data_IF_387110651720
#
_entry.id   IF_387110651720
#
_cell.length_a   1.000
_cell.length_b   1.000
_cell.length_c   1.000
_cell.angle_alpha   90.00
_cell.angle_beta   90.00
_cell.angle_gamma   90.00
#
_symmetry.space_group_name_H-M   'P 1'
#
loop_
_entity.id
_entity.type
_entity.pdbx_description
1 polymer ?
#
# COMPACT_ATOMS: atom_id res chain seq x y z
N UNK A 1 -4.22 -11.02 -20.48
CA UNK A 1 -4.06 -10.72 -22.36
C UNK A 1 -4.32 -9.44 -22.77
N UNK A 2 -3.61 -8.35 -22.96
CA UNK A 2 -4.13 -7.36 -23.43
C UNK A 2 -5.26 -7.52 -24.74
N UNK A 3 -6.49 -6.88 -24.74
CA UNK A 3 -7.61 -7.45 -25.96
C UNK A 3 -6.48 -6.67 -27.09
N UNK A 4 -7.03 -7.58 -28.04
CA UNK A 4 -6.62 -7.13 -29.51
C UNK A 4 -6.62 -5.50 -30.09
N UNK A 5 -7.81 -4.93 -29.91
CA UNK A 5 -7.97 -3.49 -29.54
C UNK A 5 -6.76 -2.67 -28.62
N UNK A 6 -6.39 -3.00 -27.63
CA UNK A 6 -5.45 -1.84 -27.36
C UNK A 6 -4.00 -2.56 -27.31
N UNK A 7 -3.93 -3.55 -27.96
CA UNK A 7 -2.46 -3.92 -28.65
C UNK A 7 -2.68 -3.07 -29.83
N UNK A 8 -2.95 -3.39 -30.87
CA UNK A 8 -2.99 -2.12 -32.20
C UNK A 8 -2.57 -1.29 -31.30
N UNK A 9 -3.89 -0.29 -30.88
CA UNK A 9 -3.57 0.75 -29.87
C UNK A 9 -1.79 1.42 -29.54
N UNK A 10 -1.44 0.39 -28.74
CA UNK A 10 -0.18 0.37 -28.14
C UNK A 10 0.97 0.46 -29.00
N UNK A 11 1.21 -0.69 -30.04
CA UNK A 11 1.61 -0.87 -31.37
C UNK A 11 1.90 0.90 -32.02
N UNK A 12 0.31 1.37 -32.02
CA UNK A 12 0.27 2.71 -32.80
C UNK A 12 1.14 3.83 -32.38
N UNK A 13 0.72 4.05 -31.00
CA UNK A 13 1.79 4.67 -29.94
C UNK A 13 3.23 4.78 -29.90
N UNK A 14 3.55 3.57 -30.05
CA UNK A 14 5.09 2.94 -30.17
C UNK A 14 5.73 4.03 -31.74
N UNK A 15 5.12 2.96 -32.30
CA UNK A 15 5.35 3.50 -34.68
C UNK A 15 5.40 4.94 -34.07
N UNK A 16 4.23 5.96 -33.37
CA UNK A 16 4.08 7.15 -33.80
C UNK A 16 5.73 7.90 -33.17
N UNK A 17 6.06 7.41 -31.60
CA UNK A 17 6.98 7.68 -31.02
C UNK A 17 8.56 7.36 -32.03
N UNK A 18 8.35 6.35 -32.66
CA UNK A 18 9.80 5.92 -33.21
C UNK A 18 9.96 6.34 -34.25
N UNK A 19 8.88 7.01 -34.83
CA UNK A 19 8.74 8.00 -36.22
C UNK A 19 8.73 9.02 -35.86
N UNK A 20 9.30 9.82 -34.74
CA UNK A 20 10.38 11.10 -34.80
C UNK A 20 12.22 11.13 -35.51
N UNK A 21 12.54 10.21 -35.50
CA UNK A 21 13.55 9.69 -36.19
C UNK A 21 14.40 8.42 -35.82
N UNK A 22 15.52 7.85 -36.07
CA UNK A 22 16.46 7.04 -35.42
C UNK A 22 16.98 7.78 -33.76
N UNK A 23 17.22 8.99 -33.72
CA UNK A 23 17.83 9.48 -32.41
C UNK A 23 16.49 8.58 -31.25
N UNK A 24 14.90 8.65 -31.70
CA UNK A 24 14.34 8.09 -30.80
C UNK A 24 14.14 6.81 -30.35
N UNK A 25 14.82 6.03 -31.80
CA UNK A 25 14.85 4.87 -31.74
C UNK A 25 15.64 4.37 -30.87
N UNK A 26 17.02 4.90 -30.77
CA UNK A 26 17.92 4.72 -30.22
C UNK A 26 18.23 4.86 -28.73
N UNK A 27 17.21 6.38 -28.12
CA UNK A 27 16.90 6.48 -27.08
C UNK A 27 16.12 5.18 -26.36
N UNK A 28 15.20 5.39 -26.64
CA UNK A 28 14.33 3.70 -26.34
C UNK A 28 15.02 2.99 -26.04
N UNK A 29 16.05 1.97 -26.76
CA UNK A 29 16.54 1.41 -27.15
C UNK A 29 17.91 1.08 -25.43
N UNK A 30 18.32 2.31 -25.66
CA UNK A 30 18.97 2.35 -24.69
C UNK A 30 18.16 2.83 -22.97
N UNK A 31 17.15 3.20 -22.90
CA UNK A 31 16.41 2.80 -21.74
C UNK A 31 15.77 1.58 -21.08
N UNK A 32 15.81 1.13 -22.63
CA UNK A 32 15.34 -0.43 -22.22
C UNK A 32 16.40 -1.16 -21.85
N UNK A 33 17.40 -0.74 -22.40
CA UNK A 33 18.60 -1.51 -21.97
C UNK A 33 19.44 -1.22 -20.85
N UNK A 34 19.01 -0.33 -20.12
CA UNK A 34 19.08 0.36 -18.85
C UNK A 34 18.23 -0.39 -17.88
N UNK A 35 17.03 -0.50 -18.26
CA UNK A 35 16.08 -1.42 -17.06
C UNK A 35 15.97 -3.01 -17.20
N UNK A 36 17.27 -3.40 -17.90
CA UNK A 36 17.74 -5.08 -18.29
C UNK A 36 16.75 -5.44 -19.01
N UNK A 37 16.23 -4.78 -19.78
CA UNK A 37 15.87 -5.61 -21.81
C UNK A 37 17.03 -6.08 -22.32
N UNK A 38 17.29 -6.76 -22.85
CA UNK A 38 18.25 -6.73 -24.37
C UNK A 38 17.64 -6.58 -25.79
N UNK A 39 17.46 -5.28 -25.94
CA UNK A 39 16.74 -4.89 -26.95
C UNK A 39 17.51 -4.90 -28.03
N UNK A 40 17.60 -4.80 -29.25
CA UNK A 40 18.03 -4.02 -30.30
C UNK A 40 16.77 -3.76 -31.56
N UNK A 41 16.51 -2.56 -31.46
CA UNK A 41 15.76 -1.73 -32.37
C UNK A 41 16.02 -1.66 -33.60
N UNK A 42 15.17 -1.97 -34.86
CA UNK A 42 15.32 -1.62 -36.44
C UNK A 42 15.08 0.13 -36.77
N UNK A 43 16.37 0.30 -37.00
CA UNK A 43 16.77 2.54 -36.64
C UNK A 43 16.26 2.43 -37.90
N UNK A 44 15.35 1.98 -39.52
CA UNK A 44 15.13 2.65 -40.55
C UNK A 44 13.68 1.59 -40.87
N UNK A 45 13.09 1.60 -39.49
CA UNK A 45 11.49 1.09 -40.02
C UNK A 45 10.91 1.24 -38.51
N UNK A 46 10.18 2.47 -38.47
CA UNK A 46 9.94 2.55 -36.89
C UNK A 46 8.53 1.50 -36.82
N UNK A 47 8.02 1.19 -37.77
CA UNK A 47 6.64 0.33 -37.85
C UNK A 47 7.06 -0.95 -37.21
N UNK A 48 8.14 -1.89 -37.72
CA UNK A 48 9.11 -3.12 -37.29
C UNK A 48 9.55 -2.67 -35.95
N UNK A 49 10.44 -1.45 -35.53
CA UNK A 49 10.72 -1.31 -34.07
C UNK A 49 9.45 -0.90 -32.70
N UNK A 50 8.21 -1.00 -33.51
CA UNK A 50 7.48 -1.05 -32.66
C UNK A 50 6.93 -1.89 -31.99
N UNK A 51 6.30 -2.83 -33.17
CA UNK A 51 6.09 -4.28 -32.91
C UNK A 51 7.25 -5.19 -32.64
N UNK A 52 8.63 -5.12 -32.57
CA UNK A 52 9.74 -5.68 -31.52
C UNK A 52 9.08 -5.37 -30.12
N UNK A 53 9.62 -3.67 -29.87
CA UNK A 53 9.26 -3.27 -28.79
C UNK A 53 7.92 -3.65 -28.00
N UNK A 54 6.87 -3.94 -28.46
CA UNK A 54 5.92 -4.58 -28.09
C UNK A 54 6.04 -5.80 -27.68
N UNK A 55 6.59 -6.76 -28.66
CA UNK A 55 6.66 -8.15 -28.37
C UNK A 55 7.83 -8.25 -27.42
N UNK A 56 8.57 -7.29 -26.98
CA UNK A 56 9.43 -7.45 -25.87
C UNK A 56 8.82 -7.60 -24.55
N UNK A 57 7.83 -6.49 -24.24
CA UNK A 57 7.16 -5.80 -23.15
C UNK A 57 5.99 -6.73 -22.85
N UNK A 58 5.36 -6.84 -24.19
CA UNK A 58 4.11 -7.88 -24.42
C UNK A 58 3.90 -9.63 -24.30
N UNK A 59 4.41 -9.30 -25.38
CA UNK A 59 4.96 -11.39 -25.92
C UNK A 59 5.36 -12.38 -24.75
N UNK A 60 6.09 -11.97 -24.05
CA UNK A 60 6.60 -13.08 -22.73
C UNK A 60 5.02 -13.26 -21.52
N UNK A 61 4.72 -14.19 -21.74
CA UNK A 61 3.94 -14.49 -20.56
C UNK A 61 4.39 -13.86 -19.20
N UNK A 62 3.84 -13.18 -19.02
CA UNK A 62 4.28 -12.72 -17.13
C UNK A 62 4.02 -13.58 -16.42
N UNK A 63 4.71 -14.86 -16.44
CA UNK A 63 4.49 -16.00 -15.28
C UNK A 63 6.16 -15.95 -14.77
N UNK A 64 5.94 -15.58 -13.27
CA UNK A 64 7.36 -16.03 -12.52
C UNK A 64 7.53 -14.94 -11.77
N UNK A 65 8.61 -14.69 -10.93
CA UNK A 65 9.24 -13.71 -9.75
C UNK A 65 10.76 -13.19 -9.90
N UNK A 66 10.96 -13.53 -11.57
CA UNK A 66 12.03 -12.80 -12.11
C UNK A 66 12.09 -11.01 -12.11
N UNK A 67 12.73 -10.52 -11.74
CA UNK A 67 12.67 -8.98 -11.96
C UNK A 67 12.60 -8.80 -13.46
N UNK A 68 12.68 -9.38 -14.43
CA UNK A 68 12.48 -8.90 -15.65
C UNK A 68 10.44 -9.29 -15.60
N UNK A 69 10.00 -9.78 -15.22
CA UNK A 69 8.42 -10.00 -15.40
C UNK A 69 7.68 -8.74 -14.69
N UNK A 70 8.43 -8.54 -13.69
CA UNK A 70 7.97 -6.75 -12.69
C UNK A 70 8.34 -5.69 -13.64
N UNK A 71 9.23 -5.81 -14.13
CA UNK A 71 9.76 -4.81 -15.41
C UNK A 71 8.92 -4.80 -16.10
N UNK A 72 8.30 -5.58 -17.22
CA UNK A 72 7.52 -5.67 -18.33
C UNK A 72 6.05 -5.19 -17.27
N UNK A 73 5.78 -5.95 -16.36
CA UNK A 73 4.44 -5.60 -15.63
C UNK A 73 4.20 -4.17 -15.38
N UNK A 74 5.35 -3.47 -14.87
CA UNK A 74 5.27 -1.94 -15.04
C UNK A 74 5.10 -1.21 -16.23
N UNK A 75 5.97 -1.70 -16.81
CA UNK A 75 6.26 -1.30 -18.49
C UNK A 75 4.30 -0.88 -18.88
N UNK A 76 4.36 -1.94 -19.03
CA UNK A 76 2.95 -2.23 -18.97
C UNK A 76 1.75 -1.95 -19.09
N UNK A 77 1.60 -1.80 -17.49
CA UNK A 77 0.78 -0.66 -16.68
C UNK A 77 0.71 0.51 -17.64
N UNK A 78 2.14 1.01 -17.19
CA UNK A 78 2.54 2.58 -17.98
C UNK A 78 2.37 2.88 -19.46
N UNK A 79 2.36 2.16 -20.23
CA UNK A 79 2.07 2.06 -21.49
C UNK A 79 0.28 2.18 -21.57
N UNK A 80 0.00 0.76 -21.07
CA UNK A 80 -1.78 0.92 -20.96
C UNK A 80 -2.47 2.21 -20.14
N UNK A 81 -2.16 3.20 -19.10
CA UNK A 81 -2.00 4.54 -18.81
C UNK A 81 -2.09 5.29 -20.60
N UNK A 82 -0.62 5.30 -20.63
CA UNK A 82 -0.44 6.15 -21.61
C UNK A 82 -1.85 6.26 -22.94
N UNK A 83 -2.16 5.17 -23.24
CA UNK A 83 -3.16 4.76 -24.16
C UNK A 83 -4.19 5.56 -23.72
N UNK A 84 -4.92 5.04 -22.49
CA UNK A 84 -5.82 5.63 -21.83
C UNK A 84 -6.05 7.20 -22.36
N UNK A 85 -4.59 7.81 -21.64
CA UNK A 85 -5.04 9.27 -22.20
C UNK A 85 -5.16 9.92 -23.28
N UNK A 86 -4.34 9.29 -24.03
CA UNK A 86 -4.65 9.47 -25.37
C UNK A 86 -5.68 9.66 -26.50
N UNK A 87 -6.38 8.10 -26.14
CA UNK A 87 -7.61 7.91 -26.43
C UNK A 87 -9.10 9.11 -25.90
N UNK A 88 -8.44 9.87 -24.74
CA UNK A 88 -9.07 10.42 -23.83
C UNK A 88 -9.18 12.08 -24.69
N UNK A 89 -8.09 12.33 -24.84
CA UNK A 89 -7.21 13.37 -26.38
C UNK A 89 -8.23 13.11 -27.14
N UNK A 90 -8.39 12.35 -27.81
CA UNK A 90 -9.09 12.07 -29.05
C UNK A 90 -10.05 12.10 -29.00
N UNK A 91 -10.90 11.49 -27.98
CA UNK A 91 -12.25 11.44 -27.81
C UNK A 91 -12.69 13.20 -27.49
N UNK A 92 -13.78 13.89 -28.72
CA UNK A 92 -14.16 14.99 -28.37
C UNK A 92 -15.33 15.97 -27.93
N UNK A 93 -15.49 14.65 -26.61
CA UNK A 93 -16.51 15.13 -25.66
C UNK A 93 -16.11 16.56 -24.75
N UNK A 94 -14.91 16.81 -25.08
CA UNK A 94 -14.57 17.65 -24.09
C UNK A 94 -13.07 18.83 -24.64
N UNK A 95 -12.84 19.43 -24.87
CA UNK A 95 -11.58 20.41 -25.60
C UNK A 95 -10.32 19.61 -24.64
N UNK A 96 -9.43 19.01 -25.07
CA UNK A 96 -8.17 18.75 -24.22
C UNK A 96 -7.72 19.64 -23.42
N UNK A 97 -7.90 21.00 -24.27
CA UNK A 97 -6.58 22.02 -24.11
C UNK A 97 -7.58 22.66 -22.77
N UNK A 98 -8.97 22.11 -22.82
CA UNK A 98 -9.97 23.32 -21.27
C UNK A 98 -9.47 22.14 -19.70
N UNK A 99 -9.09 20.93 -20.20
CA UNK A 99 -8.10 20.37 -18.68
C UNK A 99 -6.98 20.49 -18.32
N UNK A 100 -5.96 20.93 -19.33
CA UNK A 100 -4.67 21.71 -18.60
C UNK A 100 -4.90 22.34 -18.29
N UNK A 101 -4.23 22.13 -17.01
CA UNK A 101 -3.44 23.20 -16.03
C UNK A 101 -2.25 24.02 -16.39
N UNK A 102 -2.19 25.04 -16.40
CA UNK A 102 -1.10 25.73 -16.69
C UNK A 102 -0.61 26.81 -15.73
N UNK A 103 0.57 26.44 -14.84
CA UNK A 103 1.08 27.21 -13.86
C UNK A 103 1.75 28.31 -13.97
N UNK A 104 1.93 29.01 -12.71
CA UNK A 104 2.37 30.84 -13.07
C UNK A 104 3.73 30.94 -13.88
N UNK A 105 4.53 29.49 -13.96
CA UNK A 105 5.66 29.62 -14.20
C UNK A 105 5.77 29.16 -16.21
N UNK A 106 4.21 28.79 -16.34
CA UNK A 106 3.47 28.38 -17.86
C UNK A 106 4.07 26.88 -18.33
N UNK A 107 4.45 25.72 -17.17
CA UNK A 107 4.18 24.38 -17.04
C UNK A 107 3.02 23.98 -17.22
N UNK A 108 2.83 22.96 -18.51
CA UNK A 108 1.54 22.72 -18.53
C UNK A 108 1.88 21.34 -18.16
N UNK A 109 0.19 21.23 -17.09
CA UNK A 109 0.41 19.83 -16.75
C UNK A 109 -1.38 19.32 -16.80
N UNK A 110 -0.80 17.92 -17.07
CA UNK A 110 -2.55 17.34 -17.75
C UNK A 110 -2.75 16.50 -16.43
N UNK A 111 -4.03 16.99 -15.39
CA UNK A 111 -4.67 16.20 -14.36
C UNK A 111 -4.69 14.99 -14.27
N UNK A 112 -4.74 14.20 -13.47
CA UNK A 112 -4.79 12.76 -13.81
C UNK A 112 -5.10 11.94 -12.47
N UNK A 113 -6.36 11.19 -12.53
CA UNK A 113 -6.83 10.31 -11.22
C UNK A 113 -6.92 9.19 -11.96
N UNK A 114 -6.05 8.23 -11.71
CA UNK A 114 -5.96 6.50 -11.31
C UNK A 114 -6.45 5.78 -10.41
N UNK A 115 -7.40 5.30 -10.57
CA UNK A 115 -8.17 4.33 -9.39
C UNK A 115 -7.74 2.82 -9.78
N UNK A 116 -7.21 2.57 -8.81
CA UNK A 116 -6.91 1.15 -8.42
C UNK A 116 -7.53 -0.12 -7.75
N UNK A 117 -8.52 -0.68 -8.49
CA UNK A 117 -9.39 -1.51 -6.93
C UNK A 117 -8.83 -3.33 -7.46
N UNK A 118 -8.53 -3.52 -5.90
CA UNK A 118 -7.33 -5.01 -5.33
C UNK A 118 -6.70 -4.92 -6.29
N UNK A 119 -5.52 -4.07 -5.98
CA UNK A 119 -3.84 -4.62 -7.20
C UNK A 119 -3.44 -5.86 -6.41
N UNK A 120 -3.54 -6.39 -5.15
CA UNK A 120 -3.68 -7.78 -4.76
C UNK A 120 -3.67 -9.22 -5.41
N UNK A 121 -4.61 -8.93 -6.54
CA UNK A 121 -5.49 -10.22 -7.12
C UNK A 121 -4.24 -10.06 -8.00
N UNK A 122 -3.60 -11.88 -7.51
CA UNK A 122 -3.32 -12.48 -8.47
C UNK A 122 -1.71 -12.39 -8.23
N UNK A 123 -1.40 -10.92 -7.26
CA UNK A 123 0.39 -10.10 -7.02
C UNK A 123 1.00 -10.77 -5.96
N UNK A 124 1.90 -10.86 -6.01
CA UNK A 124 2.17 -11.36 -4.52
C UNK A 124 2.74 -10.04 -3.74
N UNK A 125 3.15 -9.85 -2.20
CA UNK A 125 3.20 -8.78 -1.64
C UNK A 125 4.31 -7.75 -2.61
N UNK A 126 5.53 -8.26 -2.70
CA UNK A 126 6.32 -7.30 -2.78
C UNK A 126 6.19 -6.97 -4.27
N UNK A 127 5.37 -7.66 -5.40
CA UNK A 127 4.87 -7.04 -6.54
C UNK A 127 3.74 -5.77 -6.34
N UNK A 128 3.07 -5.90 -5.45
CA UNK A 128 1.78 -4.83 -5.26
C UNK A 128 2.54 -3.69 -4.56
N UNK A 129 3.73 -3.95 -3.69
CA UNK A 129 4.34 -2.72 -3.48
C UNK A 129 5.15 -2.30 -4.37
N UNK A 130 5.80 -2.68 -5.22
CA UNK A 130 6.60 -2.40 -6.68
C UNK A 130 5.54 -1.60 -7.55
N UNK A 131 4.56 -2.11 -7.86
CA UNK A 131 3.83 -2.11 -8.79
C UNK A 131 3.00 -0.41 -8.56
N UNK A 132 2.41 -0.16 -7.14
CA UNK A 132 2.07 0.79 -6.45
C UNK A 132 2.87 2.22 -6.76
N UNK A 133 4.61 1.56 -5.95
CA UNK A 133 5.79 2.59 -6.35
C UNK A 133 5.61 3.30 -7.95
N UNK A 134 5.37 1.93 -8.83
CA UNK A 134 5.65 2.51 -9.93
C UNK A 134 4.42 3.66 -10.84
N UNK A 135 3.07 3.24 -10.16
CA UNK A 135 1.98 4.06 -10.47
C UNK A 135 2.44 5.70 -10.00
N UNK A 136 3.07 5.96 -8.52
CA UNK A 136 2.90 6.75 -8.09
C UNK A 136 4.07 7.46 -8.61
N UNK A 137 5.27 7.14 -8.98
CA UNK A 137 6.85 7.54 -9.85
C UNK A 137 6.28 8.10 -10.81
N UNK A 138 5.22 7.71 -12.35
CA UNK A 138 4.82 8.19 -13.18
C UNK A 138 3.89 8.98 -12.80
N UNK A 139 2.86 9.20 -11.59
CA UNK A 139 2.31 9.90 -11.79
C UNK A 139 2.49 11.47 -10.89
N UNK A 140 3.76 11.21 -10.26
CA UNK A 140 4.73 12.56 -9.69
C UNK A 140 6.09 12.90 -10.63
N UNK A 141 5.66 12.19 -12.23
CA UNK A 141 6.53 12.71 -13.18
C UNK A 141 8.54 12.34 -12.79
N UNK A 142 8.43 11.08 -12.09
CA UNK A 142 9.63 11.05 -11.61
C UNK A 142 10.31 9.54 -12.68
N UNK A 143 9.40 8.90 -13.24
CA UNK A 143 9.67 8.04 -14.54
C UNK A 143 10.12 8.75 -15.93
N UNK A 144 11.76 8.88 -16.13
CA UNK A 144 11.65 9.58 -16.81
C UNK A 144 11.18 9.33 -18.56
N UNK A 145 10.89 8.20 -18.67
CA UNK A 145 10.74 7.20 -20.32
C UNK A 145 9.21 7.67 -20.07
N UNK A 146 8.60 7.39 -19.55
CA UNK A 146 6.84 7.87 -19.24
C UNK A 146 7.01 9.54 -19.28
N UNK A 147 7.54 10.26 -19.07
CA UNK A 147 7.79 11.62 -18.78
C UNK A 147 7.85 12.47 -20.55
N UNK A 148 8.65 11.46 -21.02
CA UNK A 148 9.16 11.85 -22.10
C UNK A 148 7.41 11.40 -23.49
N UNK A 149 7.36 10.03 -23.09
CA UNK A 149 6.06 9.64 -24.17
C UNK A 149 5.24 10.64 -23.87
N UNK A 150 4.99 11.16 -22.38
CA UNK A 150 3.71 12.32 -22.02
C UNK A 150 3.81 13.72 -22.90
N UNK A 151 5.65 13.95 -22.79
CA UNK A 151 5.53 15.06 -23.47
C UNK A 151 5.40 15.04 -24.99
N UNK A 152 5.88 14.39 -25.62
CA UNK A 152 5.96 14.03 -26.93
C UNK A 152 4.54 13.99 -27.44
N UNK A 153 3.73 12.49 -26.74
CA UNK A 153 2.50 12.49 -27.39
C UNK A 153 0.85 12.93 -27.03
N UNK A 154 1.31 13.61 -25.84
CA UNK A 154 0.43 14.72 -25.32
C UNK A 154 0.74 16.09 -25.59
N UNK A 155 1.54 16.26 -25.75
CA UNK A 155 2.27 17.96 -25.72
C UNK A 155 1.92 18.82 -24.83
N UNK A 156 2.30 18.32 -23.11
CA UNK A 156 2.43 18.78 -22.27
C UNK A 156 3.40 18.01 -21.49
N UNK A 157 4.40 19.72 -19.97
CA UNK A 157 5.25 19.02 -19.56
C UNK A 157 5.16 18.08 -18.37
N UNK A 158 4.10 17.65 -18.41
CA UNK A 158 4.23 16.69 -17.38
C UNK A 158 2.46 16.19 -16.63
N UNK A 159 2.70 15.51 -15.89
CA UNK A 159 1.21 15.10 -14.84
C UNK A 159 0.36 15.74 -13.38
N UNK A 160 -0.53 16.10 -12.95
CA UNK A 160 -0.72 16.59 -12.28
C UNK A 160 -1.49 15.44 -11.58
N UNK A 161 -0.76 14.26 -11.35
CA UNK A 161 -1.48 13.11 -10.72
C UNK A 161 -2.01 12.48 -9.34
N UNK A 162 -3.01 11.72 -9.28
CA UNK A 162 -3.52 11.37 -8.06
C UNK A 162 -3.66 10.05 -7.95
N UNK A 163 -3.13 8.89 -7.37
CA UNK A 163 -3.48 7.26 -6.86
C UNK A 163 -4.57 7.18 -6.38
N UNK A 164 -5.59 6.77 -6.39
CA UNK A 164 -6.46 6.20 -5.11
C UNK A 164 -6.09 4.65 -5.43
N UNK A 165 -6.52 3.86 -4.25
CA UNK A 165 -6.11 2.61 -4.59
C UNK A 165 -7.25 2.02 -3.55
N UNK A 166 -8.00 0.77 -3.81
CA UNK A 166 -8.98 0.38 -2.90
C UNK A 166 -8.45 -0.86 -2.95
N UNK A 167 -8.10 -1.79 -1.83
CA UNK A 167 -7.47 -3.01 -0.86
C UNK A 167 -7.81 -3.21 -0.29
N UNK A 168 -7.83 -4.54 0.03
CA UNK A 168 -7.85 -5.51 1.43
C UNK A 168 -6.12 -5.85 1.85
N UNK A 169 -5.02 -5.33 1.24
CA UNK A 169 -4.27 -6.13 1.35
C UNK A 169 -3.20 -5.38 2.19
N UNK A 170 -2.41 -5.07 3.55
CA UNK A 170 -1.70 -5.06 4.49
C UNK A 170 -0.27 -4.35 3.22
N UNK A 171 0.19 -5.13 2.64
CA UNK A 171 1.01 -5.13 1.12
C UNK A 171 1.12 -3.74 0.69
N UNK A 172 -0.63 -3.57 0.13
CA UNK A 172 -1.00 -1.91 -0.75
C UNK A 172 -1.06 -0.83 -0.30
N UNK A 173 -1.23 -0.95 0.97
CA UNK A 173 -1.34 0.07 2.41
C UNK A 173 -0.40 0.98 2.16
N UNK A 174 -0.13 2.61 2.25
CA UNK A 174 1.08 2.99 2.64
C UNK A 174 1.37 3.00 3.79
N UNK A 175 2.94 3.19 4.09
CA UNK A 175 3.28 3.37 5.72
C UNK A 175 3.49 5.00 6.23
N UNK A 176 1.70 5.27 5.93
CA UNK A 176 1.60 6.95 6.21
C UNK A 176 0.05 6.75 6.92
N UNK A 177 -0.73 6.87 7.89
CA UNK A 177 -1.66 6.35 7.86
C UNK A 177 -2.69 8.00 7.53
N UNK A 178 -1.84 9.05 7.69
CA UNK A 178 -2.83 10.37 6.81
C UNK A 178 -3.09 9.93 5.49
N UNK A 179 -2.78 9.03 4.84
CA UNK A 179 -2.95 8.55 3.73
C UNK A 179 -3.84 7.75 3.55
N UNK A 180 -4.37 7.45 4.39
CA UNK A 180 -5.38 5.84 4.42
C UNK A 180 -7.48 6.57 4.93
N UNK A 181 -7.81 6.32 4.30
CA UNK A 181 -9.68 6.38 4.26
C UNK A 181 -10.16 4.93 4.42
N UNK A 182 -10.45 5.09 5.18
CA UNK A 182 -11.02 3.63 6.13
C UNK A 182 -12.43 3.68 6.04
N UNK A 183 -13.39 3.20 5.23
CA UNK A 183 -14.93 2.68 5.25
C UNK A 183 -15.32 2.22 5.86
N UNK A 184 -16.55 2.65 7.05
CA UNK A 184 -17.04 1.52 7.61
C UNK A 184 -18.34 2.10 8.02
N UNK A 185 -18.91 1.39 8.82
CA UNK A 185 -20.63 1.24 8.56
C UNK A 185 -20.67 1.84 10.27
N UNK A 186 -21.74 2.85 10.14
CA UNK A 186 -22.22 2.97 11.75
C UNK A 186 -23.10 2.27 12.12
N UNK A 187 -23.48 2.41 13.17
CA UNK A 187 -25.06 1.58 14.27
C UNK A 187 -25.73 1.68 13.08
N UNK A 188 -26.26 2.90 12.42
CA UNK A 188 -27.43 2.78 11.73
C UNK A 188 -27.46 1.95 10.14
N UNK A 189 -26.64 1.63 10.07
CA UNK A 189 -25.79 0.75 8.69
C UNK A 189 -25.42 1.54 7.80
N UNK A 190 -25.25 2.99 7.85
CA UNK A 190 -24.86 3.66 6.78
C UNK A 190 -23.00 4.10 6.78
N UNK A 191 -23.05 4.46 5.34
CA UNK A 191 -21.59 4.25 4.98
C UNK A 191 -20.56 5.08 5.35
N UNK A 192 -19.70 5.25 6.59
CA UNK A 192 -19.14 6.31 6.99
C UNK A 192 -17.29 5.84 6.47
N UNK A 193 -16.84 7.60 6.48
CA UNK A 193 -15.28 7.52 6.25
C UNK A 193 -14.39 7.88 7.16
N UNK A 194 -13.77 7.38 7.58
CA UNK A 194 -12.72 8.19 8.56
C UNK A 194 -11.35 8.55 7.97
N UNK A 195 -10.74 9.77 7.40
CA UNK A 195 -9.70 9.63 6.84
C UNK A 195 -8.79 10.01 7.78
N UNK A 196 -7.57 9.73 7.71
CA UNK A 196 -6.39 10.00 8.26
C UNK A 196 -5.64 11.52 8.46
N UNK A 197 -6.18 11.95 7.19
CA UNK A 197 -5.67 13.32 7.05
C UNK A 197 -6.07 14.47 7.69
N UNK A 198 -7.39 13.81 8.47
CA UNK A 198 -8.00 14.86 9.28
C UNK A 198 -7.73 14.86 10.75
N UNK A 199 -7.22 13.74 11.10
CA UNK A 199 -6.41 13.59 12.18
C UNK A 199 -5.36 14.41 12.56
N UNK A 200 -5.18 14.71 13.69
CA UNK A 200 -4.08 15.97 14.65
C UNK A 200 -3.97 15.38 15.60
N UNK A 201 -2.61 15.17 15.83
CA UNK A 201 -2.04 14.77 16.95
C UNK A 201 -0.68 15.98 17.03
N UNK A 202 -0.04 16.07 18.51
CA UNK A 202 1.14 16.45 18.59
C UNK A 202 2.58 16.13 17.50
N UNK A 203 3.01 16.95 17.24
CA UNK A 203 4.14 16.24 16.23
C UNK A 203 5.09 15.02 16.82
N UNK A 204 5.26 14.94 18.32
CA UNK A 204 6.44 13.47 18.77
C UNK A 204 5.01 12.26 18.66
N UNK A 205 3.95 12.38 18.77
CA UNK A 205 3.21 11.56 18.96
C UNK A 205 2.78 10.97 17.23
N UNK A 206 2.60 11.85 16.73
CA UNK A 206 2.71 12.02 14.86
C UNK A 206 3.55 10.91 14.60
N UNK A 207 5.00 11.58 14.72
CA UNK A 207 6.62 10.55 14.21
C UNK A 207 6.06 9.30 14.93
N UNK A 208 5.97 9.18 16.22
CA UNK A 208 5.82 7.61 16.73
C UNK A 208 4.44 6.85 16.53
N UNK A 209 3.98 7.87 15.49
CA UNK A 209 2.75 7.02 15.08
C UNK A 209 2.80 6.35 13.61
N UNK A 210 3.76 6.93 12.78
CA UNK A 210 4.63 6.89 11.97
C UNK A 210 5.69 5.92 11.30
N UNK A 211 6.17 6.10 12.45
CA UNK A 211 7.22 5.38 12.53
C UNK A 211 6.14 3.36 13.18
N UNK A 212 5.80 3.67 13.76
CA UNK A 212 4.94 1.83 13.86
C UNK A 212 3.64 1.38 13.45
N UNK A 213 3.50 2.64 12.23
CA UNK A 213 2.46 1.89 11.56
C UNK A 213 2.28 0.58 10.68
N UNK A 214 3.32 0.04 10.12
CA UNK A 214 3.31 -0.57 9.62
C UNK A 214 3.09 -2.15 10.46
N UNK A 215 2.96 -1.60 11.72
CA UNK A 215 2.46 -2.43 12.63
C UNK A 215 1.55 -3.01 12.93
N UNK A 216 0.41 -2.02 12.88
CA UNK A 216 -0.57 -1.33 12.89
C UNK A 216 -1.67 -1.74 11.55
N UNK A 217 -1.04 -2.17 10.79
CA UNK A 217 -2.11 -1.67 9.07
C UNK A 217 -3.33 -2.86 9.55
N UNK A 218 -2.66 -4.32 10.24
CA UNK A 218 -3.32 -5.21 9.98
C UNK A 218 -4.80 -4.82 10.49
N UNK A 219 -4.67 -4.00 11.66
CA UNK A 219 -5.78 -3.43 12.45
C UNK A 219 -6.59 -3.02 12.24
N UNK A 220 -6.99 -2.04 11.16
CA UNK A 220 -7.24 -1.36 9.61
C UNK A 220 -8.94 -2.14 9.79
N UNK A 221 -8.61 -3.46 8.94
CA UNK A 221 -8.61 -4.10 8.72
C UNK A 221 -9.65 -5.40 9.67
N UNK A 222 -9.94 -5.01 10.88
CA UNK A 222 -10.11 -5.95 12.34
C UNK A 222 -11.42 -5.23 12.47
N UNK A 223 -12.16 -5.98 13.65
CA UNK A 223 -13.48 -5.41 14.14
C UNK A 223 -13.38 -5.29 15.27
N UNK A 224 -11.89 -5.63 16.25
CA UNK A 224 -11.37 -4.97 17.37
C UNK A 224 -10.35 -5.25 17.53
N UNK A 225 -9.32 -4.00 18.14
CA UNK A 225 -7.57 -4.57 18.57
C UNK A 225 -7.80 -4.72 19.71
N UNK A 226 -7.19 -5.53 20.44
CA UNK A 226 -6.11 -5.51 21.70
C UNK A 226 -4.55 -5.15 22.02
N UNK A 227 -4.00 -4.19 22.50
CA UNK A 227 -3.34 -3.71 22.34
C UNK A 227 -2.61 -4.45 23.91
N UNK A 228 -1.43 -5.20 23.33
CA UNK A 228 -0.23 -5.45 24.74
C UNK A 228 0.65 -4.96 24.92
N UNK A 229 1.27 -4.96 26.27
CA UNK A 229 2.71 -4.07 26.30
C UNK A 229 3.62 -4.81 25.50
N UNK A 230 4.00 -6.06 25.60
CA UNK A 230 4.96 -7.03 25.37
C UNK A 230 4.90 -8.20 24.71
N UNK A 231 5.84 -8.64 24.36
CA UNK A 231 5.99 -9.81 23.46
C UNK A 231 5.63 -11.21 24.26
N UNK A 232 5.24 -11.08 25.92
CA UNK A 232 4.89 -12.25 26.56
C UNK A 232 3.50 -12.30 26.57
N UNK A 233 2.63 -11.45 25.97
CA UNK A 233 1.22 -11.30 26.37
C UNK A 233 1.01 -11.16 24.90
N UNK A 234 1.68 -11.27 23.82
CA UNK A 234 1.42 -11.00 22.49
C UNK A 234 1.63 -12.67 21.74
N UNK A 235 2.77 -12.94 22.70
CA UNK A 235 3.00 -15.04 22.37
C UNK A 235 1.44 -15.74 22.75
N UNK A 236 1.32 -15.60 24.02
CA UNK A 236 0.59 -15.86 25.02
C UNK A 236 -0.93 -15.41 24.53
N UNK A 237 -1.57 -14.76 24.27
CA UNK A 237 -3.19 -14.39 24.19
C UNK A 237 -4.00 -15.11 23.11
N UNK A 238 -2.77 -15.71 22.03
CA UNK A 238 -3.67 -16.39 21.14
C UNK A 238 -3.79 -17.22 21.69
N UNK A 239 -3.19 -18.66 22.37
CA UNK A 239 -2.87 -19.77 22.64
C UNK A 239 -3.95 -19.65 24.27
N UNK A 240 -4.45 -18.48 24.21
CA UNK A 240 -5.58 -18.43 25.71
C UNK A 240 -6.88 -18.27 25.37
N UNK A 241 -6.92 -17.57 24.28
CA UNK A 241 -8.06 -17.18 23.40
C UNK A 241 -8.70 -18.71 23.20
N UNK A 242 -7.53 -19.27 22.41
CA UNK A 242 -8.07 -21.05 21.71
C UNK A 242 -8.80 -21.69 22.75
N UNK A 243 -8.11 -21.35 23.73
CA UNK A 243 -8.13 -22.97 25.11
C UNK A 243 -9.40 -22.25 26.04
N UNK A 244 -10.47 -20.72 25.59
CA UNK A 244 -11.35 -20.64 25.99
C UNK A 244 -12.09 -20.95 25.21
N UNK A 245 -12.03 -21.49 23.96
CA UNK A 245 -13.05 -21.41 22.88
C UNK A 245 -12.75 -20.09 21.77
N UNK A 246 -12.36 -19.08 21.87
CA UNK A 246 -12.71 -17.82 21.52
C UNK A 246 -10.96 -17.97 19.81
N UNK A 247 -11.57 -17.49 19.08
CA UNK A 247 -10.09 -17.82 17.99
C UNK A 247 -10.89 -16.83 17.13
N UNK A 248 -9.11 -15.37 17.50
CA UNK A 248 -9.28 -13.90 17.36
C UNK A 248 -9.28 -14.11 15.70
N UNK A 249 -8.83 -14.42 14.84
CA UNK A 249 -9.10 -14.30 12.89
C UNK A 249 -10.37 -14.65 12.81
N UNK A 250 -11.65 -15.72 13.28
CA UNK A 250 -12.69 -15.84 13.35
C UNK A 250 -14.05 -14.48 13.90
N UNK A 251 -12.98 -14.16 14.70
CA UNK A 251 -14.16 -12.96 15.15
C UNK A 251 -13.03 -11.68 14.83
N UNK A 252 -12.34 -11.26 13.98
CA UNK A 252 -12.10 -10.07 13.43
C UNK A 252 -10.96 -9.58 14.32
N UNK A 253 -10.71 -10.05 15.09
CA UNK A 253 -9.86 -9.50 16.32
C UNK A 253 -8.41 -9.27 16.11
N UNK A 254 -7.45 -8.68 16.12
CA UNK A 254 -6.28 -8.14 15.84
C UNK A 254 -5.79 -7.82 16.99
N UNK A 255 -4.46 -8.66 17.22
CA UNK A 255 -4.00 -8.54 18.52
C UNK A 255 -2.41 -7.49 17.89
N UNK A 256 -1.41 -6.63 18.65
CA UNK A 256 -0.70 -5.41 18.51
C UNK A 256 -0.04 -5.74 20.15
N UNK A 257 1.15 -5.88 19.93
CA UNK A 257 2.37 -5.42 20.42
C UNK A 257 2.87 -4.04 20.19
N UNK A 258 2.77 -3.65 21.56
CA UNK A 258 2.93 -2.22 21.53
C UNK A 258 4.07 -1.55 21.95
N UNK A 259 4.94 -2.58 21.91
CA UNK A 259 5.97 -2.43 22.42
C UNK A 259 6.67 -1.65 23.39
N UNK A 260 5.96 -1.73 24.45
CA UNK A 260 5.79 -0.90 25.97
C UNK A 260 4.67 0.18 25.97
N UNK A 261 4.65 0.54 27.19
CA UNK A 261 3.39 0.73 27.89
C UNK A 261 2.91 2.52 27.08
N UNK A 262 3.70 3.70 27.27
CA UNK A 262 3.68 4.49 26.59
C UNK A 262 3.46 4.78 25.41
N UNK A 263 3.65 3.32 24.38
CA UNK A 263 3.09 3.26 23.01
C UNK A 263 1.15 3.02 22.79
N UNK A 264 0.99 2.31 23.86
CA UNK A 264 -0.52 2.01 23.97
C UNK A 264 -1.47 2.98 23.73
N UNK A 265 -1.47 3.89 24.51
CA UNK A 265 -2.32 5.17 24.11
C UNK A 265 -2.34 5.52 23.08
N UNK A 266 -1.26 6.01 22.40
CA UNK A 266 -1.22 6.64 21.36
C UNK A 266 -1.61 5.70 19.86
N UNK A 267 -1.67 4.57 20.09
CA UNK A 267 -1.69 3.41 18.97
C UNK A 267 -3.33 3.34 18.85
N UNK A 268 -4.09 3.13 20.43
CA UNK A 268 -5.04 2.73 20.78
C UNK A 268 -6.19 4.31 20.34
N UNK A 269 -5.51 5.64 20.58
CA UNK A 269 -6.05 6.56 20.03
C UNK A 269 -6.30 6.32 18.50
N UNK A 270 -5.11 6.32 17.55
CA UNK A 270 -5.42 6.05 15.87
C UNK A 270 -6.54 5.23 16.24
N UNK A 271 -5.82 4.13 15.89
CA UNK A 271 -7.11 3.30 15.74
C UNK A 271 -8.37 3.52 16.13
N UNK A 272 -9.05 3.87 17.49
CA UNK A 272 -10.49 4.52 17.60
C UNK A 272 -11.19 5.84 16.68
N UNK A 273 -10.04 6.33 16.29
CA UNK A 273 -10.07 7.66 15.08
C UNK A 273 -10.30 6.81 13.87
N UNK A 274 -9.96 5.64 13.31
CA UNK A 274 -10.50 5.25 12.06
C UNK A 274 -11.74 4.22 12.89
N UNK A 275 -12.91 4.70 14.06
CA UNK A 275 -13.81 3.80 14.57
C UNK A 275 -13.67 2.14 14.50
N UNK A 276 -12.40 2.24 14.95
CA UNK A 276 -12.41 0.40 15.14
C UNK A 276 -12.34 0.44 17.17
N UNK A 277 -12.81 -0.32 17.45
CA UNK A 277 -12.58 -0.60 19.55
C UNK A 277 -11.42 -0.77 19.18
N UNK A 278 -10.87 -0.76 20.56
CA UNK A 278 -9.71 -0.73 20.94
C UNK A 278 -9.25 -1.04 22.08
N UNK A 279 -9.14 -2.42 22.98
CA UNK A 279 -8.83 -2.58 24.23
C UNK A 279 -7.40 -2.65 24.35
N UNK A 280 -7.39 -1.94 25.83
CA UNK A 280 -5.71 -2.03 26.60
C UNK A 280 -5.33 -2.71 27.07
N UNK A 281 -4.40 -3.94 27.27
CA UNK A 281 -4.11 -4.25 28.96
C UNK A 281 -2.71 -3.67 29.15
N UNK A 282 -2.41 -3.25 30.06
CA UNK A 282 -1.00 -2.55 30.81
C UNK A 282 -0.93 -3.66 32.33
N UNK A 283 0.46 -3.26 32.39
CA UNK A 283 0.87 -3.92 33.87
C UNK A 283 0.24 -3.07 35.07
N UNK A 284 0.46 -3.47 35.93
CA UNK A 284 -0.23 -2.75 37.39
C UNK A 284 0.52 -1.88 37.49
N UNK A 285 1.62 -1.58 37.62
CA UNK A 285 2.81 -1.02 38.01
C UNK A 285 2.29 0.72 37.37
N UNK A 286 1.75 0.70 36.26
CA UNK A 286 1.23 1.75 35.46
C UNK A 286 0.21 2.21 35.84
N UNK A 287 -0.80 1.50 36.67
CA UNK A 287 -1.99 1.95 37.23
C UNK A 287 -2.52 3.21 37.29
N UNK A 288 -1.61 3.60 38.75
CA UNK A 288 -1.67 4.92 39.16
C UNK A 288 -1.18 6.14 38.48
N UNK A 289 -0.79 6.22 37.21
CA UNK A 289 -0.48 6.95 36.36
C UNK A 289 -1.58 7.16 34.91
N UNK A 290 -2.33 6.45 34.96
CA UNK A 290 -3.57 6.12 33.52
C UNK A 290 -5.17 5.97 33.77
N UNK A 291 -5.84 6.94 33.29
CA UNK A 291 -7.21 6.69 33.27
C UNK A 291 -7.79 5.96 33.19
N UNK A 292 -9.04 5.45 34.25
CA UNK A 292 -9.47 4.17 34.05
C UNK A 292 -10.72 4.38 32.63
N UNK A 293 -11.05 3.37 31.70
CA UNK A 293 -12.29 3.71 31.10
C UNK A 293 -12.57 2.21 30.83
N UNK A 294 -13.77 1.78 30.52
CA UNK A 294 -14.24 0.43 29.80
C UNK A 294 -13.84 0.15 28.79
N UNK A 295 -12.90 0.32 28.30
CA UNK A 295 -11.37 -0.40 27.35
C UNK A 295 -9.95 -0.70 27.96
N UNK A 296 -10.12 -0.13 29.23
CA UNK A 296 -8.08 -0.03 29.72
C UNK A 296 -8.48 -1.20 30.71
N UNK A 297 -7.56 -2.21 30.82
CA UNK A 297 -7.50 -3.41 32.06
C UNK A 297 -5.72 -3.24 31.94
N UNK A 298 -6.02 -3.66 33.54
CA UNK A 298 -4.93 -4.15 34.37
C UNK A 298 -4.58 -5.43 34.27
N UNK A 299 -3.09 -5.94 34.67
CA UNK A 299 -2.62 -6.96 35.16
C UNK A 299 -3.26 -7.20 36.83
N UNK A 300 -3.16 -8.65 37.32
CA UNK A 300 -3.90 -8.57 38.90
C UNK A 300 -2.68 -8.19 39.69
N UNK A 301 -1.29 -8.73 39.32
CA UNK A 301 -0.27 -8.43 39.83
C UNK A 301 0.85 -7.31 39.54
N UNK A 302 2.29 -6.97 39.74
CA UNK A 302 2.97 -6.07 39.03
C UNK A 302 3.03 -6.37 37.75
N UNK A 303 3.40 -7.23 36.99
CA UNK A 303 3.20 -7.70 35.25
C UNK A 303 2.06 -9.27 35.13
N UNK A 304 2.56 -9.25 33.45
CA UNK A 304 1.60 -10.61 33.29
C UNK A 304 2.61 -11.68 33.52
N UNK A 305 3.39 -12.17 33.69
CA UNK A 305 4.69 -12.93 34.19
C UNK A 305 3.54 -13.23 35.38
N UNK A 306 3.88 -12.48 36.64
CA UNK A 306 3.63 -12.67 37.48
C UNK A 306 2.23 -13.25 37.89
N UNK A 307 1.20 -12.66 36.87
CA UNK A 307 -0.21 -13.12 37.07
C UNK A 307 -0.24 -14.83 36.77
N UNK A 308 0.68 -14.98 35.61
CA UNK A 308 0.93 -16.45 35.14
C UNK A 308 1.28 -17.16 36.40
N UNK A 309 2.36 -16.75 36.78
CA UNK A 309 2.98 -17.93 37.95
C UNK A 309 2.40 -17.85 39.09
N UNK A 310 1.69 -16.87 39.48
CA UNK A 310 1.02 -16.77 40.92
C UNK A 310 -0.42 -17.81 40.64
N UNK A 311 -1.36 -17.24 39.38
CA UNK A 311 -2.21 -18.59 39.23
C UNK A 311 -2.06 -20.42 38.55
N UNK A 312 -0.61 -20.10 38.63
CA UNK A 312 -0.06 -21.88 38.07
C UNK A 312 0.28 -22.68 39.52
N UNK A 313 1.07 -21.62 40.73
CA UNK A 313 1.08 -22.08 41.99
C UNK A 313 -0.19 -21.66 42.68
N UNK A 314 -1.48 -21.21 42.44
CA UNK A 314 -2.50 -21.25 43.43
C UNK A 314 -3.76 -22.48 43.32
N UNK A 315 -3.12 -22.82 41.59
CA UNK A 315 -3.73 -24.36 41.22
C UNK A 315 -2.72 -24.87 41.60
N UNK A 316 -1.64 -25.19 42.43
CA UNK A 316 -1.14 -26.61 42.04
C UNK A 316 0.13 -27.02 41.54
N UNK A 317 0.21 -26.15 40.64
CA UNK A 317 1.30 -26.12 38.71
C UNK A 317 2.56 -25.80 39.10
N UNK A 318 3.34 -26.49 40.45
CA UNK A 318 4.53 -25.52 40.78
C UNK A 318 5.43 -26.45 39.81
N UNK A 319 5.22 -28.02 39.62
CA UNK A 319 5.99 -28.91 38.75
C UNK A 319 6.43 -28.10 37.67
N UNK A 320 4.96 -27.94 36.99
CA UNK A 320 5.17 -27.05 35.12
C UNK A 320 6.24 -25.78 35.18
N UNK A 321 6.05 -24.68 36.26
CA UNK A 321 7.01 -23.68 36.40
C UNK A 321 8.15 -24.30 36.21
N UNK A 322 8.74 -24.98 37.10
CA UNK A 322 9.78 -26.00 37.49
C UNK A 322 9.99 -26.35 36.31
N UNK A 323 9.27 -27.35 35.36
CA UNK A 323 10.05 -27.61 33.70
C UNK A 323 10.04 -26.31 32.57
N UNK A 324 9.30 -25.21 32.88
CA UNK A 324 9.56 -24.31 32.08
C UNK A 324 10.87 -23.29 32.10
N UNK A 325 10.72 -22.82 33.99
CA UNK A 325 12.23 -22.10 34.16
C UNK A 325 13.46 -23.00 34.62
N UNK A 326 13.46 -23.98 34.20
CA UNK A 326 14.28 -24.56 34.37
C UNK A 326 15.23 -25.20 33.11
N UNK A 327 14.22 -24.56 32.06
CA UNK A 327 14.67 -25.01 30.45
C UNK A 327 15.62 -23.47 29.79
#
# INVERSE_FOLDING_TARGET
>A
MLDDNLAGRTISIFDEYLSYGPEAVEEVERMMNERGFSISLPKDDPHKAALVLFGEIFGAQISGTSYDSTMKLMIAVGVSLLVLMREKRESRAISFENIIMTKNDGTRLLPVIVNIDEPELHLHPYLQRALLAFCRSILNNKESFFLKLVQNLLGVDGLDGQLFVVTHSTDALVNDYRKIIRMYRDEKEMVRAACGSSFHFDSEIEKHLIMHFPEVKEALYSRCTILVEGETEYGSFGYFAKTLGVQFDYHGICLINARGESSISKIAELIRRFHIPAVCLYDRDVMGSRHHSSYVFYTDYICFEMDVVKSCLSHGKRKLLDDVIGD
#
